data_IF_786578750349
#
_entry.id   IF_786578750349
#
_cell.length_a   1.000
_cell.length_b   1.000
_cell.length_c   1.000
_cell.angle_alpha   90.00
_cell.angle_beta   90.00
_cell.angle_gamma   90.00
#
_symmetry.space_group_name_H-M   'P 1'
#
loop_
_entity.id
_entity.type
_entity.pdbx_description
1 polymer ?
#
# COMPACT_ATOMS: atom_id res chain seq x y z
N UNK A 1 5.26 10.86 -5.54
CA UNK A 1 3.86 10.50 -6.49
C UNK A 1 3.70 9.33 -6.82
N UNK A 2 2.56 8.84 -6.99
CA UNK A 2 2.01 7.34 -7.35
C UNK A 2 1.32 8.04 -8.56
N UNK A 3 2.01 7.41 -9.69
CA UNK A 3 1.93 7.90 -11.41
C UNK A 3 0.08 7.88 -11.65
N UNK A 4 -0.81 7.07 -10.87
CA UNK A 4 -2.25 6.98 -11.28
C UNK A 4 -3.04 8.11 -9.97
N UNK A 5 -2.78 8.11 -8.62
CA UNK A 5 -2.96 8.99 -7.73
C UNK A 5 -2.22 10.15 -6.96
N UNK A 6 -2.87 10.89 -6.11
CA UNK A 6 -2.12 11.31 -5.31
C UNK A 6 -2.56 11.57 -3.69
N UNK A 7 -1.92 11.43 -2.87
CA UNK A 7 -2.34 10.96 -1.45
C UNK A 7 -3.29 11.94 -0.70
N UNK A 8 -3.34 13.38 -0.97
CA UNK A 8 -4.64 14.20 -0.91
C UNK A 8 -5.26 14.15 -2.13
N UNK A 9 -5.45 13.28 -2.91
CA UNK A 9 -7.07 13.43 -4.40
C UNK A 9 -8.09 13.16 -3.94
N UNK A 10 -8.74 12.30 -2.69
CA UNK A 10 -9.54 11.86 -2.37
C UNK A 10 -9.14 10.64 -1.16
N UNK A 11 -10.58 10.71 -0.16
CA UNK A 11 -10.06 9.72 0.65
C UNK A 11 -9.55 8.30 0.48
N UNK A 12 -10.46 7.75 -0.54
CA UNK A 12 -9.65 6.38 -1.33
C UNK A 12 -8.24 6.37 -1.29
N UNK A 13 -7.75 7.06 -2.11
CA UNK A 13 -6.29 7.61 -2.33
C UNK A 13 -5.62 7.59 -0.92
N UNK A 14 -5.76 8.28 -0.03
CA UNK A 14 -5.42 8.39 1.20
C UNK A 14 -5.37 6.99 1.97
N UNK A 15 -6.63 6.16 1.84
CA UNK A 15 -7.02 4.80 2.66
C UNK A 15 -5.70 4.20 1.92
N UNK A 16 -5.83 4.04 0.67
CA UNK A 16 -4.16 3.06 -0.16
C UNK A 16 -3.10 3.68 -0.22
N UNK A 17 -2.79 4.64 0.37
CA UNK A 17 -1.57 4.55 0.78
C UNK A 17 -1.65 4.33 1.68
N UNK A 18 -2.43 4.16 3.13
CA UNK A 18 -2.64 3.82 4.44
C UNK A 18 -2.10 2.19 4.14
N UNK A 19 -2.58 1.41 3.76
CA UNK A 19 -2.95 0.47 3.11
C UNK A 19 -1.67 -0.56 2.66
N UNK A 20 -1.27 0.32 1.56
CA UNK A 20 0.22 -0.06 1.40
C UNK A 20 1.54 0.09 1.75
N UNK A 21 1.25 1.12 3.12
CA UNK A 21 2.40 1.28 4.17
C UNK A 21 2.76 0.24 5.24
N UNK A 22 0.72 -0.08 5.46
CA UNK A 22 0.96 -1.62 6.57
C UNK A 22 1.45 -2.14 5.88
N UNK A 23 1.26 -2.94 4.59
CA UNK A 23 1.59 -3.72 4.00
C UNK A 23 2.99 -4.35 4.16
N UNK A 24 4.08 -3.02 4.35
CA UNK A 24 5.15 -3.16 3.73
C UNK A 24 5.72 -3.26 5.16
N UNK A 25 5.10 -2.53 6.48
CA UNK A 25 5.70 -2.53 7.78
C UNK A 25 5.46 -4.00 8.00
N UNK A 26 4.60 -4.80 8.06
CA UNK A 26 4.13 -6.19 7.94
C UNK A 26 5.04 -6.87 7.75
N UNK A 27 5.79 -6.66 5.78
CA UNK A 27 6.76 -7.33 5.77
C UNK A 27 7.98 -7.53 5.71
N UNK A 28 8.18 -5.92 6.56
CA UNK A 28 9.56 -5.58 7.22
C UNK A 28 9.26 -6.16 8.57
N UNK A 29 8.34 -6.45 9.49
CA UNK A 29 8.29 -7.27 10.65
C UNK A 29 8.58 -9.24 10.41
N UNK A 30 7.77 -9.19 9.05
CA UNK A 30 7.73 -10.49 9.02
C UNK A 30 9.77 -10.99 8.51
N UNK A 31 10.45 -10.27 7.86
CA UNK A 31 11.73 -10.17 7.90
C UNK A 31 12.78 -10.35 8.71
N UNK A 32 12.30 -9.56 9.83
CA UNK A 32 13.20 -9.54 11.28
C UNK A 32 13.74 -8.41 11.38
N UNK A 33 13.47 -7.78 10.46
CA UNK A 33 14.30 -6.10 10.17
C UNK A 33 13.69 -5.28 11.07
N UNK A 34 14.34 -5.29 12.19
CA UNK A 34 13.19 -4.62 13.33
C UNK A 34 13.96 -2.84 13.67
N UNK A 35 14.29 -2.34 12.64
CA UNK A 35 14.59 -1.14 12.54
C UNK A 35 13.92 -0.46 11.22
N UNK A 36 13.37 -1.19 10.19
CA UNK A 36 12.39 -0.84 9.33
C UNK A 36 11.34 -0.40 9.42
N UNK A 37 10.31 -1.24 10.36
CA UNK A 37 8.98 -1.24 10.79
C UNK A 37 8.78 0.20 11.64
N UNK A 38 9.62 0.19 12.63
CA UNK A 38 9.90 1.50 13.57
C UNK A 38 9.91 2.71 12.14
N UNK A 39 11.04 2.84 11.39
CA UNK A 39 10.89 3.83 10.20
C UNK A 39 9.45 4.33 9.99
N UNK A 40 8.96 3.46 8.90
CA UNK A 40 7.96 3.20 8.47
C UNK A 40 6.85 3.89 9.62
N UNK A 41 6.97 3.60 10.46
CA UNK A 41 5.88 3.51 11.29
C UNK A 41 5.68 5.24 11.56
N UNK A 42 7.27 5.09 12.40
CA UNK A 42 7.37 6.73 12.57
C UNK A 42 6.83 7.71 11.60
N UNK A 43 7.62 7.73 10.39
CA UNK A 43 8.06 8.45 8.87
C UNK A 43 6.89 8.55 8.12
N UNK A 44 5.96 7.33 7.95
CA UNK A 44 5.15 6.98 6.78
C UNK A 44 3.65 6.93 6.98
N UNK A 45 3.15 6.29 8.98
CA UNK A 45 2.17 6.25 9.04
C UNK A 45 1.33 7.11 10.25
N UNK A 46 2.45 7.37 11.17
CA UNK A 46 1.85 8.29 12.66
C UNK A 46 2.09 9.14 12.07
N UNK A 47 2.80 9.96 11.15
CA UNK A 47 2.68 11.33 11.32
C UNK A 47 0.87 12.01 10.04
N UNK A 48 0.49 10.98 9.57
CA UNK A 48 -0.45 11.53 8.77
C UNK A 48 -1.55 10.58 9.48
N UNK A 49 -1.76 9.86 10.41
CA UNK A 49 -3.24 9.69 10.90
C UNK A 49 -2.89 9.42 12.37
N UNK A 50 -4.38 9.78 12.90
CA UNK A 50 -4.90 10.15 14.47
C UNK A 50 -5.78 8.92 14.91
N UNK A 51 -5.75 7.81 14.08
CA UNK A 51 -6.66 6.30 14.13
C UNK A 51 -6.08 5.74 15.32
N UNK A 52 -7.20 5.43 16.14
CA UNK A 52 -6.82 3.99 17.28
C UNK A 52 -5.97 2.68 16.81
N UNK A 53 -6.00 2.50 15.08
CA UNK A 53 -5.42 1.12 14.53
C UNK A 53 -3.62 1.46 14.53
N UNK A 54 -3.77 2.85 14.69
CA UNK A 54 -1.81 2.75 14.80
C UNK A 54 -1.26 2.70 16.28
N UNK A 55 -1.86 2.70 17.42
CA UNK A 55 -1.82 2.46 18.73
C UNK A 55 -1.77 0.73 18.42
N UNK A 56 -2.04 0.14 17.91
CA UNK A 56 -2.25 -1.50 17.79
C UNK A 56 -1.11 -1.44 17.05
N UNK A 57 -0.76 -1.16 15.89
CA UNK A 57 0.74 -0.97 15.22
C UNK A 57 1.49 -0.72 15.54
N UNK A 58 1.54 0.43 16.57
CA UNK A 58 2.57 0.32 17.33
C UNK A 58 3.39 -0.40 18.44
N UNK A 59 2.05 -0.88 18.81
CA UNK A 59 2.12 -2.19 20.03
C UNK A 59 3.02 -3.62 18.62
N UNK A 60 2.77 -3.59 18.29
CA UNK A 60 3.06 -4.77 17.31
C UNK A 60 4.46 -4.77 16.51
N UNK A 61 4.51 -3.49 17.25
CA UNK A 61 6.41 -2.85 16.89
C UNK A 61 7.65 -2.77 18.14
N UNK A 62 6.74 -2.36 18.95
CA UNK A 62 7.76 -2.65 20.36
C UNK A 62 7.46 -3.53 21.09
N UNK A 63 7.51 -4.63 20.40
CA UNK A 63 7.46 -6.28 21.06
C UNK A 63 6.40 -6.34 21.55
N UNK A 64 5.18 -6.05 21.96
CA UNK A 64 3.88 -6.33 22.75
C UNK A 64 3.26 -7.04 22.37
N UNK A 65 3.19 -7.68 21.24
CA UNK A 65 2.25 -8.42 20.19
C UNK A 65 2.50 -9.18 20.06
N UNK A 66 3.72 -9.19 19.31
CA UNK A 66 4.40 -10.00 18.37
C UNK A 66 4.50 -11.76 18.18
N UNK A 67 4.53 -12.06 19.42
CA UNK A 67 4.07 -13.72 19.30
C UNK A 67 2.63 -14.48 18.96
N UNK A 68 1.73 -13.41 18.53
CA UNK A 68 0.34 -13.41 18.86
C UNK A 68 0.15 -12.87 17.41
N UNK A 69 0.22 -12.12 16.11
CA UNK A 69 -0.06 -11.24 15.51
C UNK A 69 0.65 -11.87 14.14
N UNK A 70 -0.49 -12.93 13.33
CA UNK A 70 -0.03 -13.54 11.81
C UNK A 70 0.04 -12.23 11.00
N UNK A 71 0.85 -12.13 10.84
CA UNK A 71 1.74 -11.42 9.50
C UNK A 71 1.10 -11.71 8.14
N UNK A 72 1.42 -12.67 7.65
CA UNK A 72 0.74 -13.08 6.90
C UNK A 72 -0.91 -12.89 6.30
N UNK A 73 -1.63 -13.63 7.24
CA UNK A 73 -2.82 -13.39 7.30
C UNK A 73 -3.40 -12.13 7.13
N UNK A 74 -2.68 -11.15 8.39
CA UNK A 74 -3.21 -9.82 7.85
C UNK A 74 -2.65 -9.08 6.88
N UNK A 75 -1.61 -9.52 6.48
CA UNK A 75 -1.39 -8.80 5.04
C UNK A 75 -1.86 -9.05 3.50
N UNK A 76 -2.62 -10.39 3.75
CA UNK A 76 -3.52 -11.45 2.92
C UNK A 76 -4.73 -10.26 2.97
N UNK A 77 -5.35 -9.98 4.04
CA UNK A 77 -6.40 -9.04 4.32
C UNK A 77 -6.16 -7.76 4.15
N UNK A 78 -5.21 -7.35 4.19
CA UNK A 78 -4.98 -5.61 3.08
C UNK A 78 -4.42 -5.75 2.10
N UNK A 79 -4.22 -7.21 1.37
CA UNK A 79 -4.33 -7.12 -0.20
C UNK A 79 -5.26 -6.84 -0.42
N UNK A 80 -6.41 -7.63 0.04
CA UNK A 80 -7.72 -7.44 -0.45
C UNK A 80 -8.42 -6.36 -0.43
N UNK A 81 -8.60 -5.55 1.14
CA UNK A 81 -8.38 -4.10 1.13
C UNK A 81 -7.96 -3.29 -0.17
N UNK A 82 -6.61 -3.38 -0.24
CA UNK A 82 -6.05 -2.94 -1.56
C UNK A 82 -6.84 -3.02 -3.08
N UNK A 83 -7.32 -4.25 -2.93
CA UNK A 83 -7.72 -4.31 -4.10
C UNK A 83 -9.17 -3.64 -4.52
N UNK A 84 -9.99 -3.88 -3.57
CA UNK A 84 -11.60 -2.89 -3.08
C UNK A 84 -11.45 -1.39 -3.31
N UNK A 85 -10.13 -0.72 -2.48
CA UNK A 85 -9.85 0.39 -2.70
C UNK A 85 -9.79 0.85 -4.17
N UNK A 86 -8.93 0.36 -4.93
CA UNK A 86 -8.30 0.20 -6.42
C UNK A 86 -9.59 -0.09 -7.32
N UNK A 87 -10.37 -0.44 -6.81
CA UNK A 87 -11.88 -0.85 -7.99
C UNK A 87 -12.54 0.45 -7.72
N UNK A 88 -12.98 1.20 -6.13
CA UNK A 88 -13.42 1.79 -5.93
C UNK A 88 -13.42 3.30 -5.95
N UNK A 89 -12.38 3.46 -5.88
CA UNK A 89 -11.17 4.88 -5.94
C UNK A 89 -11.49 5.46 -7.18
N UNK A 90 -12.52 6.73 -7.61
CA UNK A 90 -12.52 7.22 -8.54
C UNK A 90 -11.26 7.79 -9.36
N UNK A 91 -10.04 8.11 -8.85
CA UNK A 91 -9.20 8.20 -9.58
C UNK A 91 -8.11 7.35 -10.58
N UNK A 92 -8.41 5.68 -10.48
CA UNK A 92 -8.22 4.79 -10.96
C UNK A 92 -9.53 4.29 -12.28
N UNK A 93 -10.42 4.56 -12.32
CA UNK A 93 -11.61 4.66 -13.13
C UNK A 93 -10.84 4.88 -15.04
N UNK A 94 -11.14 3.34 -14.98
CA UNK A 94 -10.83 3.66 -16.98
C UNK A 94 -9.01 3.46 -16.72
N UNK A 95 -8.32 3.41 -15.90
CA UNK A 95 -6.97 2.84 -15.58
C UNK A 95 -6.32 1.72 -15.55
N UNK A 96 -7.53 0.68 -15.03
CA UNK A 96 -7.11 -0.51 -14.51
C UNK A 96 -6.98 -1.42 -15.58
N UNK A 97 -7.39 -0.99 -16.81
CA UNK A 97 -7.24 -2.35 -17.89
C UNK A 97 -6.01 -2.00 -18.72
N UNK A 98 -4.84 -2.54 -18.96
CA UNK A 98 -4.07 -2.92 -19.92
C UNK A 98 -4.86 -2.20 -21.51
N UNK A 99 -4.30 -1.33 -21.96
CA UNK A 99 -4.79 -0.99 -23.79
C UNK A 99 -5.15 -2.50 -24.38
N UNK A 100 -5.40 -2.29 -25.14
CA UNK A 100 -5.22 -3.42 -26.27
C UNK A 100 -4.30 -3.34 -26.92
N UNK A 101 -3.41 -4.16 -27.20
CA UNK A 101 -2.65 -3.94 -28.03
C UNK A 101 -2.56 -4.90 -29.68
N UNK A 102 -2.40 -4.40 -30.54
CA UNK A 102 -2.75 -5.51 -31.64
C UNK A 102 -1.28 -5.15 -32.35
N UNK A 103 -0.81 -6.90 -32.64
CA UNK A 103 0.16 -7.53 -33.19
C UNK A 103 0.92 -6.03 -34.24
N UNK A 104 0.74 -4.89 -34.24
CA UNK A 104 0.86 -4.02 -34.95
C UNK A 104 1.80 -2.59 -33.98
N UNK A 105 0.69 -2.69 -33.14
CA UNK A 105 1.15 -1.58 -32.33
C UNK A 105 2.48 -1.45 -31.81
N UNK A 106 3.36 -2.26 -31.89
CA UNK A 106 4.93 -1.77 -31.47
C UNK A 106 5.61 -2.13 -32.83
N UNK A 107 5.06 -1.31 -33.52
CA UNK A 107 5.92 -0.93 -34.66
C UNK A 107 6.64 0.11 -34.81
N UNK A 108 8.06 -0.18 -33.99
CA UNK A 108 8.77 1.12 -33.59
C UNK A 108 9.43 1.57 -34.97
N UNK A 109 8.39 2.89 -35.70
CA UNK A 109 9.11 3.79 -36.59
C UNK A 109 10.61 3.83 -36.43
N UNK A 110 11.01 3.33 -37.83
CA UNK A 110 12.23 3.12 -38.09
C UNK A 110 12.44 4.45 -39.01
N UNK A 111 12.16 5.79 -38.66
CA UNK A 111 12.38 6.91 -38.99
C UNK A 111 13.68 7.08 -39.63
N UNK A 112 14.06 7.25 -40.74
CA UNK A 112 15.14 7.24 -41.30
C UNK A 112 15.49 8.65 -41.44
#
# INVERSE_FOLDING_TARGET
MCAFTNFDENNFSQDLFFCVRKIKLLEAIERKDYKKPVEIYKNEIKSFSTKPELEELGRLIYGERVCDYDTEASTVQLCIELEDLLKTNPSFNGKLKHPSLDDKTLTVVKKR
#
